data_IF_568467267200
#
_entry.id   IF_568467267200
#
_cell.length_a   1.000
_cell.length_b   1.000
_cell.length_c   1.000
_cell.angle_alpha   90.00
_cell.angle_beta   90.00
_cell.angle_gamma   90.00
#
_symmetry.space_group_name_H-M   'P 1'
#
loop_
_entity.id
_entity.type
_entity.pdbx_description
1 polymer ?
#
# COMPACT_ATOMS: atom_id res chain seq x y z
N UNK A 1 5.23 37.96 47.10
CA UNK A 1 4.32 36.67 46.18
C UNK A 1 3.91 37.41 44.47
N UNK A 2 4.95 37.12 43.58
CA UNK A 2 4.64 37.62 42.87
C UNK A 2 5.64 37.40 41.23
N UNK A 3 5.71 35.74 40.80
CA UNK A 3 6.77 35.25 39.76
C UNK A 3 6.27 34.07 38.92
N UNK A 4 4.52 33.98 39.14
CA UNK A 4 4.04 32.58 38.92
C UNK A 4 3.30 32.98 37.27
N UNK A 5 3.42 34.47 36.66
CA UNK A 5 2.79 34.84 35.60
C UNK A 5 3.13 34.33 34.09
N UNK A 6 5.02 34.82 34.53
CA UNK A 6 5.44 34.46 33.31
C UNK A 6 5.72 33.39 32.34
N UNK A 7 5.65 32.45 32.87
CA UNK A 7 6.22 30.56 33.13
C UNK A 7 4.95 30.15 32.19
N UNK A 8 3.36 30.48 32.92
CA UNK A 8 2.22 29.99 32.44
C UNK A 8 2.01 30.17 30.89
N UNK A 9 2.57 31.66 30.35
CA UNK A 9 2.50 32.03 29.36
C UNK A 9 3.18 31.77 27.64
N UNK A 10 4.36 31.38 28.27
CA UNK A 10 5.53 30.61 27.68
C UNK A 10 4.78 28.78 27.37
N UNK A 11 4.45 28.39 28.51
CA UNK A 11 3.87 26.97 28.18
C UNK A 11 2.29 26.64 26.92
N UNK A 12 1.43 27.79 27.16
CA UNK A 12 0.36 28.16 26.17
C UNK A 12 0.99 27.70 25.22
N UNK A 13 2.04 29.29 24.63
CA UNK A 13 2.49 29.52 23.25
C UNK A 13 2.96 27.54 22.70
N UNK A 14 3.71 27.09 23.44
CA UNK A 14 4.18 25.48 23.12
C UNK A 14 3.23 24.64 22.80
N UNK A 15 1.96 24.56 23.81
CA UNK A 15 0.67 23.91 23.29
C UNK A 15 -0.30 24.56 22.85
N UNK A 16 -0.09 25.43 21.45
CA UNK A 16 -0.57 25.58 20.45
C UNK A 16 0.07 24.87 19.22
N UNK A 17 0.88 24.28 19.02
CA UNK A 17 1.37 23.17 18.28
C UNK A 17 0.61 21.93 18.37
N UNK A 18 -1.20 22.21 18.53
CA UNK A 18 -1.94 21.10 17.92
C UNK A 18 -1.07 20.46 17.31
N UNK A 19 -0.87 19.00 17.87
CA UNK A 19 -0.61 17.98 16.55
C UNK A 19 -1.05 17.71 15.34
N UNK A 20 0.08 18.64 14.36
CA UNK A 20 -0.55 17.95 13.06
C UNK A 20 -0.46 16.31 12.98
N UNK A 21 -1.59 15.56 13.33
CA UNK A 21 -2.02 14.87 12.83
C UNK A 21 -2.24 14.35 11.16
N UNK A 22 -0.91 13.89 10.92
CA UNK A 22 -0.86 13.86 9.55
C UNK A 22 -1.69 13.49 8.98
N UNK A 23 -2.95 14.17 7.82
CA UNK A 23 -4.13 13.84 7.28
C UNK A 23 -3.31 12.44 6.46
N UNK A 24 -4.76 11.56 6.58
CA UNK A 24 -4.18 9.85 5.88
C UNK A 24 -4.72 10.56 4.57
N UNK A 25 -3.19 10.08 3.80
CA UNK A 25 -3.30 10.65 1.92
C UNK A 25 -4.68 10.49 1.43
N UNK A 26 -5.03 10.85 0.78
CA UNK A 26 -6.54 10.41 -0.40
C UNK A 26 -6.16 8.90 -0.74
N UNK A 27 -7.47 8.27 -1.13
CA UNK A 27 -7.03 6.96 -1.69
C UNK A 27 -6.59 6.98 -3.05
N UNK A 28 -6.77 8.08 -3.69
CA UNK A 28 -6.49 8.04 -4.83
C UNK A 28 -4.63 8.94 -4.75
N UNK A 29 -4.11 9.27 -4.14
CA UNK A 29 -2.87 9.27 -3.62
C UNK A 29 -2.18 7.88 -3.58
N UNK A 30 -2.81 6.80 -2.92
CA UNK A 30 -2.19 5.56 -2.59
C UNK A 30 -2.37 4.85 -4.03
N UNK A 31 -3.61 4.57 -4.62
CA UNK A 31 -3.39 4.02 -5.81
C UNK A 31 -2.28 4.69 -7.11
N UNK A 32 -2.52 6.05 -7.35
CA UNK A 32 -1.28 6.80 -8.14
C UNK A 32 -0.07 6.20 -7.84
N UNK A 33 0.67 6.25 -6.49
CA UNK A 33 1.63 6.16 -6.22
C UNK A 33 1.95 4.24 -6.61
N UNK A 34 0.90 3.23 -6.30
CA UNK A 34 1.47 1.88 -6.28
C UNK A 34 0.88 2.22 -8.28
N UNK A 35 0.61 2.57 -8.99
CA UNK A 35 0.68 2.65 -10.28
C UNK A 35 2.32 3.04 -10.78
N UNK A 36 2.41 4.00 -10.15
CA UNK A 36 4.02 4.73 -10.50
C UNK A 36 5.06 3.76 -10.16
N UNK A 37 5.13 3.02 -8.75
CA UNK A 37 6.57 2.22 -8.33
C UNK A 37 6.16 1.25 -9.09
N UNK A 38 5.05 0.24 -9.53
CA UNK A 38 4.73 -0.94 -10.43
C UNK A 38 5.59 -0.24 -11.87
N UNK A 39 5.62 0.50 -12.45
CA UNK A 39 5.73 1.20 -13.95
C UNK A 39 7.27 1.46 -13.64
N UNK A 40 7.98 1.86 -12.40
CA UNK A 40 9.32 1.74 -12.57
C UNK A 40 9.62 0.18 -12.16
N UNK A 41 8.96 -0.81 -11.55
CA UNK A 41 9.74 -1.86 -10.86
C UNK A 41 9.33 -2.85 -12.64
N UNK A 42 8.57 -2.60 -13.21
CA UNK A 42 8.43 -2.99 -14.82
C UNK A 42 9.73 -2.78 -15.89
N UNK A 43 10.59 -1.65 -15.49
CA UNK A 43 11.48 -1.39 -16.20
C UNK A 43 12.47 -1.53 -16.23
N UNK A 44 12.79 -2.64 -14.54
CA UNK A 44 13.61 -2.68 -14.52
C UNK A 44 14.29 -4.32 -14.79
N UNK A 45 14.81 -5.10 -14.99
CA UNK A 45 15.16 -6.12 -14.76
C UNK A 45 15.88 -6.73 -13.68
N UNK A 46 15.74 -7.57 -13.29
CA UNK A 46 16.06 -8.46 -11.58
C UNK A 46 16.35 -10.40 -12.49
N UNK A 47 17.53 -11.20 -11.42
CA UNK A 47 17.10 -12.16 -11.98
C UNK A 47 16.17 -12.79 -10.95
N UNK A 48 15.46 -12.57 -9.65
CA UNK A 48 14.11 -13.05 -9.08
C UNK A 48 13.20 -12.41 -9.74
N UNK A 49 12.72 -11.84 -10.60
CA UNK A 49 11.49 -11.80 -11.30
C UNK A 49 10.91 -13.14 -12.39
N UNK A 50 11.72 -14.15 -12.66
CA UNK A 50 11.47 -15.46 -12.30
C UNK A 50 10.48 -16.42 -11.43
N UNK A 51 11.03 -15.92 -10.39
CA UNK A 51 10.59 -16.77 -9.18
C UNK A 51 8.98 -16.84 -8.86
N UNK A 52 8.77 -18.12 -8.78
CA UNK A 52 7.60 -18.29 -8.59
C UNK A 52 6.46 -17.58 -7.57
N UNK A 53 5.31 -17.04 -7.70
CA UNK A 53 4.39 -16.43 -6.98
C UNK A 53 3.01 -16.75 -6.79
N UNK A 54 1.99 -16.99 -5.77
CA UNK A 54 0.69 -17.45 -6.02
C UNK A 54 0.25 -16.56 -7.01
N UNK A 55 -0.95 -17.10 -8.47
CA UNK A 55 -1.68 -16.62 -8.94
C UNK A 55 -2.66 -16.42 -8.45
N UNK A 56 -3.09 -14.74 -8.47
CA UNK A 56 -4.42 -14.45 -7.45
C UNK A 56 -5.55 -13.81 -8.55
N UNK A 57 -5.48 -13.22 -9.38
CA UNK A 57 -6.55 -12.56 -10.87
C UNK A 57 -7.66 -13.30 -11.05
N UNK A 58 -8.49 -14.19 -9.93
CA UNK A 58 -9.35 -14.67 -9.86
C UNK A 58 -10.28 -13.79 -8.79
N UNK A 59 -11.45 -13.53 -9.41
CA UNK A 59 -12.99 -13.27 -8.13
C UNK A 59 -12.59 -11.41 -8.34
N UNK A 60 -13.46 -10.87 -6.95
CA UNK A 60 -13.88 -9.35 -7.02
C UNK A 60 -12.96 -8.33 -6.66
N UNK A 61 -12.41 -7.03 -6.98
CA UNK A 61 -11.53 -6.44 -7.01
C UNK A 61 -11.33 -6.32 -5.38
N UNK A 62 -11.72 -5.70 -4.77
CA UNK A 62 -11.85 -5.78 -3.18
C UNK A 62 -10.73 -7.21 -2.87
N UNK A 63 -11.28 -8.09 -3.02
CA UNK A 63 -10.20 -9.38 -2.63
C UNK A 63 -9.15 -9.43 -3.25
N UNK A 64 -9.06 -9.09 -4.91
CA UNK A 64 -7.71 -8.93 -5.64
C UNK A 64 -6.34 -8.20 -4.93
N UNK A 65 -7.44 -6.92 -4.73
CA UNK A 65 -6.31 -6.01 -4.19
C UNK A 65 -5.80 -6.80 -2.74
N UNK A 66 -6.87 -7.29 -1.86
CA UNK A 66 -6.14 -7.94 -0.59
C UNK A 66 -5.05 -9.29 -0.68
N UNK A 67 -5.26 -9.67 -2.19
CA UNK A 67 -4.44 -11.20 -2.17
C UNK A 67 -3.25 -10.54 -2.78
N UNK A 68 -3.41 -9.32 -3.63
CA UNK A 68 -2.09 -8.54 -4.62
C UNK A 68 -1.30 -7.82 -2.93
N UNK A 69 -2.28 -7.70 -2.24
CA UNK A 69 -0.82 -7.22 -0.85
C UNK A 69 -0.26 -7.90 -0.75
N UNK A 70 -0.63 -9.24 -0.33
CA UNK A 70 0.08 -10.48 0.42
C UNK A 70 1.08 -11.10 -0.45
N UNK A 71 0.75 -11.24 -1.63
CA UNK A 71 1.58 -11.91 -2.35
C UNK A 71 2.98 -10.58 -2.82
N UNK A 72 2.89 -9.26 -2.95
CA UNK A 72 3.64 -8.24 -2.98
C UNK A 72 4.63 -8.17 -1.73
N UNK A 73 4.03 -8.57 -0.45
CA UNK A 73 4.99 -8.85 0.67
C UNK A 73 5.61 -9.92 1.04
N UNK A 74 5.11 -11.03 0.04
CA UNK A 74 6.06 -11.79 -0.23
C UNK A 74 7.32 -12.26 -0.87
N UNK A 75 7.20 -10.96 -1.90
CA UNK A 75 7.69 -10.77 -3.60
C UNK A 75 8.65 -9.72 -2.79
N UNK A 76 8.91 -9.31 -1.87
CA UNK A 76 10.01 -7.76 -0.94
C UNK A 76 11.10 -8.05 -1.34
N UNK A 77 11.62 -9.82 -0.74
CA UNK A 77 13.47 -9.64 -1.05
C UNK A 77 13.70 -9.48 -2.49
N UNK A 78 13.05 -9.58 -3.40
CA UNK A 78 13.37 -9.29 -4.74
C UNK A 78 13.39 -8.05 -5.05
N UNK A 79 12.09 -6.91 -4.69
CA UNK A 79 11.92 -5.42 -4.86
C UNK A 79 11.90 -5.65 -3.58
N UNK A 80 12.17 -4.27 -3.26
CA UNK A 80 12.18 -3.91 -1.62
C UNK A 80 11.05 -3.02 -1.72
N UNK A 81 10.89 -2.08 -2.55
CA UNK A 81 9.02 -1.12 -3.03
C UNK A 81 8.28 -2.00 -2.98
N UNK A 82 8.15 -3.52 -2.91
CA UNK A 82 7.13 -4.41 -2.66
C UNK A 82 6.38 -4.00 -1.16
N UNK A 83 7.28 -3.56 -0.52
CA UNK A 83 7.12 -3.30 0.51
C UNK A 83 5.24 -2.01 0.59
N UNK A 84 6.30 -0.98 -0.03
CA UNK A 84 4.96 0.30 -0.16
C UNK A 84 4.26 0.15 -1.38
N UNK A 85 4.28 -0.68 -2.32
CA UNK A 85 3.03 -1.44 -2.92
C UNK A 85 2.04 -2.29 -1.66
N UNK A 86 2.63 -3.12 -1.00
CA UNK A 86 1.90 -4.25 -0.23
C UNK A 86 0.68 -2.88 1.00
N UNK A 87 1.27 -2.02 1.73
CA UNK A 87 0.95 -0.59 2.18
C UNK A 87 -0.15 0.24 1.62
N UNK A 88 -0.01 0.40 0.38
CA UNK A 88 -0.74 0.99 -0.26
C UNK A 88 -1.88 -0.13 -1.12
N UNK A 89 -1.46 -1.09 -1.50
CA UNK A 89 -3.11 -1.71 -1.27
C UNK A 89 -3.63 -1.99 -0.59
N UNK A 90 -2.94 -2.61 1.14
CA UNK A 90 -4.25 -2.35 1.88
C UNK A 90 -4.50 -1.45 2.59
N UNK A 91 -4.37 -0.21 2.59
CA UNK A 91 -5.19 1.20 2.58
C UNK A 91 -6.03 1.28 1.69
N UNK A 92 -5.98 1.03 0.35
CA UNK A 92 -7.06 0.78 -0.39
C UNK A 92 -8.19 -0.21 -0.39
N UNK A 93 -8.04 -1.25 0.50
CA UNK A 93 -8.68 -2.36 0.51
C UNK A 93 -9.81 -1.43 2.17
N UNK A 94 -8.99 -1.31 2.80
CA UNK A 94 -10.04 -0.64 3.79
C UNK A 94 -10.47 0.63 3.79
N UNK A 95 -10.16 1.63 3.05
CA UNK A 95 -11.24 2.21 2.03
C UNK A 95 -12.38 1.72 1.30
N UNK A 96 -12.25 0.92 0.82
CA UNK A 96 -13.09 0.26 0.08
C UNK A 96 -14.36 -0.62 0.65
N UNK A 97 -13.70 -1.83 1.87
CA UNK A 97 -14.51 -1.87 2.43
C UNK A 97 -14.60 -2.24 3.68
N UNK A 98 -15.36 -2.17 4.81
CA UNK A 98 -14.73 -2.17 6.25
C UNK A 98 -14.97 -4.22 6.65
N UNK A 99 -15.63 -4.71 5.90
CA UNK A 99 -15.62 -6.25 5.88
C UNK A 99 -14.91 -6.90 5.66
N UNK A 100 -14.04 -6.39 5.03
CA UNK A 100 -12.48 -7.43 4.35
C UNK A 100 -11.55 -7.56 5.69
N UNK A 101 -11.66 -8.87 6.04
CA UNK A 101 -10.71 -8.80 7.25
C UNK A 101 -9.16 -9.05 6.42
N UNK A 102 -8.27 -8.27 7.32
CA UNK A 102 -7.05 -7.97 6.92
C UNK A 102 -6.24 -8.70 7.59
N UNK A 103 -5.07 -9.65 7.78
CA UNK A 103 -4.47 -9.90 6.34
C UNK A 103 -5.60 -10.86 5.30
N UNK A 104 -5.53 -10.91 4.39
CA UNK A 104 -6.42 -11.66 3.52
C UNK A 104 -5.27 -13.17 3.49
N UNK A 105 -6.70 -14.12 3.63
CA UNK A 105 -5.85 -15.67 3.02
C UNK A 105 -5.63 -15.90 1.37
N UNK A 106 -4.73 -16.38 1.22
CA UNK A 106 -3.50 -16.31 -0.34
C UNK A 106 -3.55 -18.32 0.18
N UNK A 107 -4.97 -18.75 -0.70
CA UNK A 107 -4.63 -20.14 -0.36
C UNK A 107 -3.51 -20.34 -1.48
N UNK A 108 -3.19 -21.72 -1.25
CA UNK A 108 -1.92 -22.62 -2.11
C UNK A 108 -2.85 -22.68 -3.47
N UNK A 109 -2.06 -22.39 -4.53
CA UNK A 109 -2.92 -22.59 -5.87
C UNK A 109 -2.20 -22.59 -6.97
N UNK A 110 -2.83 -22.05 -8.09
CA UNK A 110 -1.30 -22.61 -9.08
C UNK A 110 -0.41 -20.77 -8.84
N UNK A 111 0.71 -21.34 -9.53
CA UNK A 111 1.75 -20.28 -9.38
C UNK A 111 2.06 -19.37 -10.90
N UNK A 112 2.22 -18.25 -11.03
CA UNK A 112 3.06 -17.16 -12.15
C UNK A 112 4.04 -16.40 -11.62
N UNK A 113 5.09 -15.95 -12.92
CA UNK A 113 6.20 -15.34 -11.97
C UNK A 113 5.89 -14.52 -11.68
N UNK A 114 6.94 -14.12 -10.72
CA UNK A 114 6.46 -12.29 -10.19
C UNK A 114 6.69 -11.35 -11.28
N UNK A 115 7.15 -11.40 -12.55
CA UNK A 115 6.82 -10.25 -13.31
C UNK A 115 5.91 -10.05 -13.78
N UNK A 116 4.96 -11.29 -13.87
CA UNK A 116 3.80 -11.42 -14.69
C UNK A 116 2.44 -10.71 -13.76
N UNK A 117 2.65 -11.04 -12.98
CA UNK A 117 2.27 -10.74 -11.37
C UNK A 117 2.23 -9.39 -11.41
N UNK A 118 3.11 -8.76 -11.74
CA UNK A 118 3.59 -7.58 -11.63
C UNK A 118 3.13 -6.64 -12.86
N UNK A 119 2.78 -7.18 -13.96
CA UNK A 119 2.54 -7.09 -15.45
C UNK A 119 0.74 -6.78 -14.78
N UNK A 120 0.40 -8.03 -14.30
CA UNK A 120 -1.30 -7.89 -14.04
C UNK A 120 -1.96 -6.76 -13.13
N UNK A 121 -1.12 -6.70 -12.29
CA UNK A 121 -1.38 -5.63 -11.02
C UNK A 121 -1.20 -4.23 -11.92
N UNK A 122 -0.11 -3.66 -12.21
CA UNK A 122 -0.22 -2.77 -12.85
C UNK A 122 -1.44 -2.26 -13.59
N UNK A 123 -1.35 -3.32 -14.47
CA UNK A 123 -3.06 -3.35 -15.72
C UNK A 123 -4.32 -3.23 -15.05
N UNK A 124 -4.26 -3.97 -13.46
CA UNK A 124 -5.32 -3.94 -12.98
C UNK A 124 -5.45 -2.27 -11.96
N UNK A 125 -4.35 -1.68 -11.71
CA UNK A 125 -4.16 -0.53 -11.25
C UNK A 125 -4.98 0.75 -12.10
N UNK A 126 -4.11 0.64 -13.36
CA UNK A 126 -4.31 1.20 -14.09
C UNK A 126 -6.06 1.31 -14.71
N UNK A 127 -7.02 0.18 -14.32
CA UNK A 127 -8.23 0.28 -15.02
C UNK A 127 -9.14 0.60 -13.84
N UNK A 128 -8.92 0.31 -12.40
CA UNK A 128 -9.21 1.17 -11.00
C UNK A 128 -9.17 2.63 -11.32
N UNK A 129 -8.08 3.09 -11.53
CA UNK A 129 -7.54 4.23 -11.97
C UNK A 129 -8.96 5.30 -12.80
N UNK A 130 -9.11 4.19 -13.76
CA UNK A 130 -10.08 4.94 -15.14
C UNK A 130 -11.93 5.03 -14.46
N UNK A 131 -12.02 4.24 -13.26
CA UNK A 131 -13.28 4.06 -12.47
C UNK A 131 -13.46 5.17 -11.58
#
# INVERSE_FOLDING_TARGET
>A
MSVAVPVLLTFLALSACRGHSAALPPTSTFLKESIQLLGKLLGTEVSCDKMNVTDIFAGNITELLCKASMVALEGRSCHKQLEGIHLNLLHLVQTRSSVHKVPCSVAAGNTTSLQHFLQDLHKLLQQLAKE
#
